data_IF_015485054500
#
_entry.id   IF_015485054500
#
_cell.length_a   1.000
_cell.length_b   1.000
_cell.length_c   1.000
_cell.angle_alpha   90.00
_cell.angle_beta   90.00
_cell.angle_gamma   90.00
#
_symmetry.space_group_name_H-M   'P 1'
#
loop_
_entity.id
_entity.type
_entity.pdbx_description
1 polymer ?
#
# COMPACT_ATOMS: atom_id res chain seq x y z
N UNK A 1 -19.61 -6.12 -18.95
CA UNK A 1 -19.50 -7.24 -19.88
C UNK A 1 -20.21 -7.99 -19.89
N UNK A 2 -20.88 -8.97 -20.66
CA UNK A 2 -21.67 -10.12 -20.05
C UNK A 2 -20.20 -11.07 -20.63
N UNK A 3 -20.38 -12.14 -19.26
CA UNK A 3 -18.94 -13.31 -19.73
C UNK A 3 -18.86 -13.64 -21.21
N UNK A 4 -19.74 -13.92 -21.89
CA UNK A 4 -19.79 -13.86 -24.08
C UNK A 4 -19.17 -12.65 -24.12
N UNK A 5 -18.44 -11.81 -23.59
CA UNK A 5 -17.75 -10.50 -24.68
C UNK A 5 -16.04 -11.21 -24.45
N UNK A 6 -15.79 -12.17 -23.20
CA UNK A 6 -14.51 -12.47 -23.20
C UNK A 6 -14.58 -14.48 -23.84
N UNK A 7 -13.27 -14.10 -24.87
CA UNK A 7 -13.11 -15.50 -25.64
C UNK A 7 -12.27 -15.91 -24.93
N UNK A 8 -11.86 -17.53 -24.57
CA UNK A 8 -11.19 -18.20 -24.01
C UNK A 8 -10.24 -19.09 -25.19
N UNK A 9 -9.52 -18.34 -26.16
CA UNK A 9 -8.53 -19.15 -27.03
C UNK A 9 -7.09 -20.11 -26.19
N UNK A 10 -6.91 -20.86 -27.48
CA UNK A 10 -5.43 -21.85 -27.76
C UNK A 10 -4.05 -20.66 -27.98
N UNK A 11 -2.93 -20.79 -27.74
CA UNK A 11 -1.81 -20.24 -28.67
C UNK A 11 -1.73 -20.62 -29.78
N UNK A 12 -2.52 -21.19 -30.41
CA UNK A 12 -2.30 -21.89 -31.63
C UNK A 12 -3.72 -20.97 -32.26
N UNK A 13 -4.61 -20.64 -31.98
CA UNK A 13 -5.87 -19.85 -32.51
C UNK A 13 -5.75 -18.13 -32.53
N UNK A 14 -4.09 -17.93 -32.58
CA UNK A 14 -3.99 -16.15 -32.53
C UNK A 14 -3.73 -15.90 -34.01
N UNK A 15 -4.23 -16.12 -34.76
CA UNK A 15 -4.31 -15.25 -36.29
C UNK A 15 -3.82 -13.91 -36.29
N UNK A 16 -2.89 -13.82 -37.67
CA UNK A 16 -2.23 -12.42 -37.83
C UNK A 16 -3.39 -11.40 -37.80
N UNK A 17 -4.76 -12.03 -38.80
CA UNK A 17 -6.29 -11.03 -38.85
C UNK A 17 -6.30 -11.01 -37.59
N UNK A 18 -6.42 -11.68 -36.64
CA UNK A 18 -6.76 -11.21 -35.36
C UNK A 18 -6.22 -10.32 -34.86
N UNK A 19 -4.51 -10.48 -34.59
CA UNK A 19 -3.60 -10.05 -33.90
C UNK A 19 -4.12 -8.15 -34.85
N UNK A 20 -4.05 -8.04 -36.00
CA UNK A 20 -4.25 -6.88 -36.67
C UNK A 20 -5.39 -5.86 -36.01
N UNK A 21 -6.23 -6.33 -35.85
CA UNK A 21 -7.57 -5.93 -34.56
C UNK A 21 -6.97 -5.50 -33.03
N UNK A 22 -5.90 -5.92 -32.79
CA UNK A 22 -5.68 -5.91 -31.40
C UNK A 22 -5.06 -4.54 -31.16
N UNK A 23 -6.15 -4.00 -30.07
CA UNK A 23 -5.37 -2.29 -29.66
C UNK A 23 -4.44 -2.32 -28.22
N UNK A 24 -4.71 -3.41 -27.74
CA UNK A 24 -3.93 -3.45 -26.41
C UNK A 24 -3.75 -4.96 -25.86
N UNK A 25 -2.37 -5.37 -25.72
CA UNK A 25 -2.42 -6.75 -24.72
C UNK A 25 -1.70 -6.46 -23.84
N UNK A 26 -1.78 -7.61 -22.45
CA UNK A 26 -0.90 -7.27 -21.58
C UNK A 26 -0.92 -8.80 -20.90
N UNK A 27 0.00 -8.84 -20.26
CA UNK A 27 0.67 -10.32 -19.16
C UNK A 27 0.38 -10.67 -18.15
N UNK A 28 -0.76 -11.31 -17.38
CA UNK A 28 -1.25 -11.21 -16.03
C UNK A 28 0.15 -12.33 -15.66
N UNK A 29 1.03 -11.86 -14.69
CA UNK A 29 1.21 -12.90 -13.71
C UNK A 29 0.30 -14.03 -12.98
N UNK A 30 1.02 -15.47 -13.02
CA UNK A 30 0.53 -15.46 -12.11
C UNK A 30 0.22 -15.52 -10.61
N UNK A 31 -1.13 -15.07 -9.97
CA UNK A 31 -1.12 -14.43 -8.78
C UNK A 31 -0.69 -15.35 -7.79
N UNK A 32 -0.06 -14.77 -6.37
CA UNK A 32 0.62 -15.64 -5.07
C UNK A 32 -0.57 -16.38 -5.00
N UNK A 33 -1.88 -16.88 -5.47
CA UNK A 33 -2.68 -17.63 -4.68
C UNK A 33 -3.10 -18.73 -5.93
N UNK A 34 -2.08 -19.31 -6.66
CA UNK A 34 -2.10 -20.00 -7.74
C UNK A 34 -2.81 -20.11 -8.80
N UNK A 35 -3.52 -18.85 -9.14
CA UNK A 35 -4.29 -18.57 -10.05
C UNK A 35 -2.94 -19.03 -11.67
N UNK A 36 -3.13 -19.73 -12.46
CA UNK A 36 -2.43 -19.60 -14.31
C UNK A 36 -2.76 -18.27 -14.47
N UNK A 37 -1.39 -18.09 -14.74
CA UNK A 37 -0.94 -16.72 -16.11
C UNK A 37 -1.41 -16.52 -17.05
N UNK A 38 -1.40 -15.63 -17.36
CA UNK A 38 -2.59 -15.72 -18.88
C UNK A 38 -2.11 -14.30 -19.48
N UNK A 39 -2.12 -14.37 -21.06
CA UNK A 39 -2.34 -13.23 -21.72
C UNK A 39 -3.82 -12.50 -22.32
N UNK A 40 -3.81 -11.26 -22.28
CA UNK A 40 -4.96 -10.87 -22.49
C UNK A 40 -4.80 -9.93 -23.63
N UNK A 41 -6.20 -10.17 -24.40
CA UNK A 41 -5.83 -9.05 -25.52
C UNK A 41 -6.84 -8.50 -25.84
N UNK A 42 -6.92 -7.04 -26.00
CA UNK A 42 -8.34 -6.53 -26.34
C UNK A 42 -7.97 -5.75 -27.71
N UNK A 43 -9.49 -6.25 -28.67
CA UNK A 43 -9.95 -5.96 -30.01
C UNK A 43 -10.54 -4.73 -30.01
N UNK A 44 -10.31 -3.78 -31.73
CA UNK A 44 -11.03 -2.84 -31.91
C UNK A 44 -12.41 -2.75 -31.40
N UNK A 45 -13.11 -3.88 -31.56
CA UNK A 45 -14.32 -3.91 -31.02
C UNK A 45 -15.01 -4.18 -29.80
N UNK A 46 -13.78 -4.21 -28.97
CA UNK A 46 -13.74 -4.25 -27.47
C UNK A 46 -13.92 -5.90 -27.08
N UNK A 47 -14.06 -6.53 -27.90
CA UNK A 47 -13.53 -7.90 -27.21
C UNK A 47 -12.43 -8.21 -26.34
N UNK A 48 -12.73 -9.10 -25.55
CA UNK A 48 -10.98 -9.48 -24.66
C UNK A 48 -11.10 -10.68 -25.21
N UNK A 49 -9.99 -11.09 -25.48
CA UNK A 49 -9.00 -12.91 -25.75
C UNK A 49 -8.31 -12.72 -24.35
N UNK A 50 -8.66 -14.08 -24.04
CA UNK A 50 -7.94 -14.59 -23.40
C UNK A 50 -7.12 -15.61 -23.39
N UNK A 51 -5.76 -15.82 -23.07
CA UNK A 51 -5.10 -17.01 -23.18
C UNK A 51 -4.24 -17.60 -22.12
N UNK A 52 -4.54 -18.73 -21.56
CA UNK A 52 -4.37 -20.06 -20.65
C UNK A 52 -3.41 -20.40 -21.11
N UNK A 53 -2.54 -21.36 -20.59
CA UNK A 53 -1.74 -22.34 -20.69
C UNK A 53 -0.66 -22.90 -20.09
N UNK A 54 -0.32 -23.63 -20.04
CA UNK A 54 0.81 -24.08 -18.40
C UNK A 54 2.20 -23.52 -18.51
N UNK A 55 2.70 -23.34 -20.38
CA UNK A 55 3.45 -22.86 -20.56
C UNK A 55 3.31 -21.49 -20.29
N UNK A 56 2.71 -20.67 -19.74
CA UNK A 56 2.17 -19.13 -19.34
C UNK A 56 2.69 -18.95 -17.80
N UNK A 57 2.85 -19.79 -17.12
CA UNK A 57 2.80 -20.19 -15.59
C UNK A 57 4.51 -20.42 -15.64
N UNK A 58 5.22 -20.81 -16.30
CA UNK A 58 6.85 -20.31 -16.11
C UNK A 58 7.30 -18.98 -16.32
N UNK A 59 7.24 -18.49 -17.38
CA UNK A 59 7.21 -17.27 -17.90
C UNK A 59 7.91 -15.79 -16.79
N UNK A 60 8.95 -16.24 -16.89
CA UNK A 60 9.65 -14.62 -15.90
C UNK A 60 9.98 -13.50 -16.49
N UNK A 61 9.62 -13.65 -18.04
CA UNK A 61 10.22 -12.04 -18.91
C UNK A 61 9.25 -12.35 -20.02
N UNK A 62 9.63 -11.39 -20.44
CA UNK A 62 8.42 -10.73 -21.59
C UNK A 62 9.26 -10.94 -22.87
N UNK A 63 10.76 -11.28 -22.89
CA UNK A 63 11.32 -11.79 -24.23
C UNK A 63 10.89 -13.74 -24.24
N UNK A 64 10.17 -14.24 -23.19
CA UNK A 64 10.26 -15.88 -23.39
C UNK A 64 8.81 -15.73 -24.14
N UNK A 65 7.71 -15.18 -23.37
CA UNK A 65 6.43 -15.16 -23.95
C UNK A 65 6.14 -14.62 -25.47
N UNK A 66 6.79 -13.32 -26.01
CA UNK A 66 7.33 -12.97 -27.46
C UNK A 66 7.68 -14.35 -28.51
N UNK A 67 8.32 -15.45 -27.67
CA UNK A 67 8.36 -16.70 -28.48
C UNK A 67 7.60 -17.51 -28.87
N UNK A 68 6.44 -17.56 -27.64
CA UNK A 68 5.26 -18.26 -27.31
C UNK A 68 3.89 -18.22 -29.01
N UNK A 69 4.23 -16.40 -28.90
CA UNK A 69 3.43 -15.94 -29.95
C UNK A 69 4.26 -15.45 -31.25
N UNK A 70 4.61 -16.08 -32.47
CA UNK A 70 5.61 -15.66 -33.55
C UNK A 70 4.98 -14.48 -34.30
N UNK A 71 3.25 -14.48 -34.18
CA UNK A 71 2.92 -12.81 -34.89
C UNK A 71 3.24 -12.03 -34.39
N UNK A 72 3.77 -11.84 -32.99
CA UNK A 72 4.25 -10.81 -31.79
C UNK A 72 5.82 -10.43 -33.00
N UNK A 73 5.92 -11.09 -33.11
CA UNK A 73 7.79 -11.05 -34.07
C UNK A 73 7.61 -10.37 -35.52
N UNK A 74 6.43 -10.68 -35.86
CA UNK A 74 6.01 -9.99 -37.52
C UNK A 74 5.38 -8.40 -37.73
N UNK A 75 5.22 -8.76 -36.29
CA UNK A 75 4.21 -6.93 -36.51
C UNK A 75 5.50 -5.77 -35.57
N UNK A 76 4.67 -4.76 -36.44
CA UNK A 76 5.52 -3.33 -36.65
C UNK A 76 5.33 -2.71 -34.73
N UNK A 77 6.76 -3.22 -34.03
CA UNK A 77 6.24 -3.04 -33.08
C UNK A 77 6.23 -1.72 -32.16
N UNK A 78 6.85 -0.93 -33.31
CA UNK A 78 6.84 0.62 -33.49
C UNK A 78 5.65 1.20 -33.40
N UNK A 79 4.26 0.73 -33.09
CA UNK A 79 2.78 0.71 -33.41
C UNK A 79 2.02 1.22 -32.22
N UNK A 80 3.12 0.67 -30.79
CA UNK A 80 3.30 -0.18 -29.24
C UNK A 80 3.54 0.98 -28.60
N UNK A 81 3.28 1.95 -27.88
CA UNK A 81 3.51 2.11 -26.58
C UNK A 81 3.58 1.27 -25.09
N UNK A 82 4.35 0.89 -24.24
CA UNK A 82 4.33 0.29 -23.05
C UNK A 82 3.94 1.46 -22.05
N UNK A 83 2.93 1.21 -21.23
CA UNK A 83 1.83 1.71 -20.36
C UNK A 83 2.65 1.79 -18.71
N UNK A 84 2.90 2.55 -18.74
CA UNK A 84 3.96 3.00 -17.65
C UNK A 84 3.13 2.96 -16.28
N UNK A 85 3.44 2.96 -14.95
CA UNK A 85 2.41 2.61 -13.77
C UNK A 85 1.43 2.11 -14.11
N UNK A 86 1.52 0.75 -14.44
CA UNK A 86 -0.12 -0.67 -14.44
C UNK A 86 1.10 -1.21 -13.43
N UNK A 87 0.64 -1.31 -11.89
CA UNK A 87 1.07 -2.35 -10.89
C UNK A 87 0.80 -4.06 -11.67
N UNK A 88 1.88 -4.94 -11.84
CA UNK A 88 1.79 -6.08 -12.09
C UNK A 88 1.71 -6.77 -13.63
N UNK A 89 1.27 -5.76 -14.29
CA UNK A 89 1.48 -6.10 -15.45
C UNK A 89 2.31 -5.42 -16.12
N UNK A 90 3.01 -5.89 -17.47
CA UNK A 90 3.83 -5.24 -18.30
C UNK A 90 2.18 -5.39 -19.72
N UNK A 91 1.88 -3.74 -20.06
CA UNK A 91 0.99 -3.47 -20.44
C UNK A 91 1.30 -2.69 -22.09
N UNK A 92 0.97 -3.41 -23.07
CA UNK A 92 1.01 -2.74 -24.34
C UNK A 92 -0.15 -2.31 -25.28
N UNK A 93 -0.45 -0.60 -25.10
CA UNK A 93 -1.03 0.27 -25.80
C UNK A 93 -0.74 0.24 -27.02
N UNK A 94 -1.98 0.30 -27.82
CA UNK A 94 -1.51 0.92 -29.80
C UNK A 94 -1.01 2.68 -29.77
N UNK A 95 -0.54 3.02 -30.24
CA UNK A 95 -0.23 4.58 -30.31
C UNK A 95 -1.47 5.54 -29.99
N UNK A 96 -2.35 4.79 -31.58
CA UNK A 96 -4.07 5.49 -31.31
C UNK A 96 -5.01 5.53 -30.14
N UNK A 97 -4.54 5.03 -29.74
CA UNK A 97 -5.31 4.50 -28.21
C UNK A 97 -4.76 5.42 -27.14
N UNK A 98 -3.39 5.25 -27.03
CA UNK A 98 -2.57 5.38 -25.95
C UNK A 98 -3.41 6.49 -24.92
N UNK A 99 -3.15 7.65 -25.27
CA UNK A 99 -3.42 8.86 -24.90
C UNK A 99 -5.07 9.13 -23.98
N UNK A 100 -5.67 8.48 -24.59
CA UNK A 100 -7.41 8.18 -24.47
C UNK A 100 -7.21 7.19 -23.26
N UNK A 101 -6.32 6.27 -22.86
CA UNK A 101 -6.55 5.15 -23.00
C UNK A 101 -5.73 5.90 -21.25
N UNK A 102 -4.72 5.94 -21.00
CA UNK A 102 -3.75 6.90 -20.08
C UNK A 102 -4.89 7.97 -19.59
N UNK A 103 -5.76 8.69 -19.83
CA UNK A 103 -6.90 9.53 -19.33
C UNK A 103 -7.76 8.49 -18.65
N UNK A 104 -8.31 7.06 -19.36
CA UNK A 104 -9.11 6.79 -18.84
C UNK A 104 -8.12 5.53 -17.52
N UNK A 105 -7.39 5.77 -17.20
CA UNK A 105 -6.52 4.85 -16.36
C UNK A 105 -7.15 5.21 -15.01
N UNK A 106 -7.46 4.43 -13.82
CA UNK A 106 -7.97 5.30 -12.65
C UNK A 106 -5.90 5.60 -11.71
N UNK A 107 -6.37 6.58 -11.11
CA UNK A 107 -5.21 6.73 -10.35
C UNK A 107 -4.11 5.05 -9.30
N UNK A 108 -3.00 5.24 -9.42
CA UNK A 108 -2.29 4.10 -9.01
C UNK A 108 -3.03 3.47 -7.60
N UNK A 109 -3.56 4.35 -6.33
CA UNK A 109 -4.07 3.88 -5.91
C UNK A 109 -5.24 3.48 -5.83
N UNK A 110 -6.15 3.42 -6.45
CA UNK A 110 -7.86 2.82 -7.15
C UNK A 110 -7.16 1.91 -8.23
N UNK A 111 -6.22 1.64 -8.02
CA UNK A 111 -5.80 0.08 -9.37
C UNK A 111 -5.49 -0.57 -8.86
N UNK A 112 -5.48 -0.93 -7.87
CA UNK A 112 -5.82 -2.24 -7.04
C UNK A 112 -7.01 -3.53 -7.44
N UNK A 113 -7.79 -2.94 -7.66
CA UNK A 113 -9.06 -3.33 -8.15
C UNK A 113 -9.64 -3.50 -9.18
N UNK A 114 -9.00 -2.54 -9.85
CA UNK A 114 -9.26 -2.19 -11.25
C UNK A 114 -8.81 -3.05 -12.32
N UNK A 115 -9.53 -3.55 -13.31
CA UNK A 115 -9.13 -4.52 -14.79
C UNK A 115 -8.92 -3.61 -15.18
N UNK A 116 -7.25 -3.08 -16.00
CA UNK A 116 -6.71 -2.29 -17.01
C UNK A 116 -7.49 -2.85 -18.30
N UNK A 117 -8.09 -3.86 -18.70
CA UNK A 117 -9.33 -4.27 -19.41
C UNK A 117 -10.33 -3.38 -19.90
N UNK A 118 -11.04 -3.08 -18.82
CA UNK A 118 -11.97 -1.75 -18.51
C UNK A 118 -11.72 -0.61 -19.47
N UNK A 119 -10.68 -0.14 -18.85
CA UNK A 119 -9.83 1.11 -19.29
C UNK A 119 -9.87 1.11 -20.53
N UNK A 120 -9.05 0.13 -21.45
CA UNK A 120 -8.65 -0.32 -22.66
C UNK A 120 -9.66 -0.60 -23.71
N UNK A 121 -11.25 -1.19 -23.32
CA UNK A 121 -12.44 -1.49 -23.69
C UNK A 121 -13.12 0.08 -23.79
N UNK A 122 -12.96 0.92 -22.69
CA UNK A 122 -13.52 2.01 -22.65
C UNK A 122 -12.86 3.19 -22.93
N UNK A 123 -11.57 3.32 -23.54
CA UNK A 123 -10.97 3.78 -24.26
C UNK A 123 -10.72 4.00 -25.67
N UNK A 124 -10.87 2.37 -26.08
CA UNK A 124 -11.78 2.05 -27.36
C UNK A 124 -12.61 2.53 -27.90
N UNK A 125 -13.82 2.18 -27.51
CA UNK A 125 -14.95 2.33 -27.42
C UNK A 125 -15.39 4.08 -27.67
N UNK A 126 -14.60 4.92 -26.68
CA UNK A 126 -15.07 6.28 -26.87
C UNK A 126 -13.93 6.60 -28.30
N UNK A 127 -13.14 5.96 -28.65
CA UNK A 127 -12.12 6.55 -29.81
C UNK A 127 -13.32 6.49 -31.06
N UNK A 128 -14.37 5.68 -30.98
CA UNK A 128 -15.31 4.66 -32.41
C UNK A 128 -16.10 5.77 -32.24
N UNK A 129 -16.82 6.56 -30.90
CA UNK A 129 -17.96 7.11 -30.48
C UNK A 129 -17.67 8.67 -31.42
N UNK A 130 -19.18 8.42 -32.37
CA UNK A 130 -19.73 9.75 -33.23
C UNK A 130 -20.61 10.65 -33.05
N UNK A 131 -20.90 10.61 -31.07
CA UNK A 131 -22.20 10.96 -30.82
C UNK A 131 -21.88 11.61 -29.51
N UNK A 132 -22.46 12.69 -28.96
CA UNK A 132 -22.64 12.79 -27.27
C UNK A 132 -23.14 11.95 -26.66
N UNK A 133 -24.36 11.20 -27.32
CA UNK A 133 -25.10 10.21 -26.32
C UNK A 133 -24.43 9.01 -26.46
N UNK A 134 -23.79 8.47 -27.21
CA UNK A 134 -22.72 7.32 -27.44
C UNK A 134 -21.90 7.50 -26.11
N UNK A 135 -20.89 8.49 -26.09
CA UNK A 135 -20.24 9.27 -25.24
C UNK A 135 -21.01 9.17 -24.18
N UNK A 136 -22.05 9.71 -23.63
CA UNK A 136 -22.63 9.71 -22.13
C UNK A 136 -22.85 7.88 -21.67
N UNK A 137 -23.51 7.07 -22.69
CA UNK A 137 -23.59 5.70 -22.91
C UNK A 137 -22.36 5.16 -22.22
N UNK A 138 -21.49 5.05 -22.75
CA UNK A 138 -20.40 4.26 -22.75
C UNK A 138 -19.50 4.91 -21.70
N UNK A 139 -19.70 6.62 -21.08
CA UNK A 139 -19.45 6.78 -19.48
C UNK A 139 -19.80 6.31 -19.01
N UNK A 140 -21.27 6.42 -18.58
CA UNK A 140 -22.12 5.62 -17.97
C UNK A 140 -21.77 3.94 -17.72
N UNK A 141 -21.78 3.51 -18.94
CA UNK A 141 -21.74 1.89 -18.67
C UNK A 141 -20.12 1.88 -18.04
N UNK A 142 -19.19 2.50 -18.11
CA UNK A 142 -17.76 2.24 -17.62
C UNK A 142 -17.48 3.18 -16.73
N UNK A 143 -18.63 3.52 -15.90
CA UNK A 143 -18.32 4.32 -14.74
C UNK A 143 -17.18 4.03 -13.62
N UNK A 144 -16.41 4.75 -13.22
CA UNK A 144 -15.00 4.04 -12.33
C UNK A 144 -15.74 4.00 -10.81
N UNK A 145 -16.42 2.94 -10.28
CA UNK A 145 -17.13 3.12 -9.29
C UNK A 145 -15.70 2.03 -8.78
N UNK A 146 -14.91 2.62 -7.82
CA UNK A 146 -13.53 1.73 -6.62
C UNK A 146 -14.76 1.29 -5.43
N UNK A 147 -14.09 0.02 -5.17
CA UNK A 147 -14.62 0.11 -3.75
C UNK A 147 -14.17 0.89 -2.60
N UNK A 148 -14.96 0.80 -1.38
CA UNK A 148 -14.13 2.06 -0.82
C UNK A 148 -13.63 1.60 0.43
N UNK A 149 -13.29 0.45 0.18
CA UNK A 149 -12.43 -0.57 1.53
C UNK A 149 -11.54 -1.44 0.86
N UNK A 150 -10.34 -1.17 1.04
CA UNK A 150 -9.06 -2.24 0.26
C UNK A 150 -8.92 -3.59 1.66
N UNK A 151 -7.91 -4.63 1.42
CA UNK A 151 -7.74 -5.35 2.03
C UNK A 151 -6.95 -4.96 3.13
N UNK A 152 -7.48 -5.22 4.36
CA UNK A 152 -6.66 -5.48 5.49
C UNK A 152 -7.67 -4.25 6.23
N UNK A 153 -8.19 -3.20 5.39
CA UNK A 153 -9.16 -1.96 6.34
C UNK A 153 -9.71 -2.77 6.98
N UNK A 154 -10.07 -1.75 8.78
CA UNK A 154 -10.71 -2.18 9.74
C UNK A 154 -12.55 -1.06 9.61
N UNK A 155 -13.18 -2.32 9.54
CA UNK A 155 -14.59 -1.78 9.80
C UNK A 155 -15.05 -2.11 10.19
N UNK A 156 -15.90 -1.28 10.23
CA UNK A 156 -17.74 -1.92 10.90
C UNK A 156 -19.17 -2.17 9.96
N UNK A 157 -19.08 -3.30 10.20
CA UNK A 157 -20.35 -3.88 9.16
C UNK A 157 -21.72 -4.26 9.73
N UNK A 158 -22.99 -4.45 8.99
CA UNK A 158 -23.81 -4.79 9.80
C UNK A 158 -24.65 -6.62 9.09
N UNK A 159 -24.01 -7.66 9.85
CA UNK A 159 -24.35 -8.94 9.06
C UNK A 159 -26.02 -9.49 9.79
N UNK A 160 -26.58 -9.90 8.62
CA UNK A 160 -28.17 -10.13 8.77
C UNK A 160 -28.31 -11.60 8.72
N UNK A 161 -28.67 -12.19 9.82
CA UNK A 161 -28.35 -13.63 10.13
C UNK A 161 -29.84 -14.53 9.52
N UNK A 162 -31.09 -13.29 9.29
CA UNK A 162 -32.15 -14.03 8.82
C UNK A 162 -32.82 -13.89 10.12
N UNK A 163 -32.60 -13.70 11.52
CA UNK A 163 -33.16 -13.50 12.50
C UNK A 163 -33.03 -11.92 13.10
N UNK A 164 -32.31 -12.01 13.22
CA UNK A 164 -31.32 -10.35 13.49
C UNK A 164 -30.73 -9.79 12.50
N UNK A 165 -30.42 -8.27 12.26
CA UNK A 165 -29.22 -7.51 11.83
C UNK A 165 -28.31 -7.20 12.92
N UNK A 166 -26.83 -7.61 13.32
CA UNK A 166 -26.31 -7.53 14.32
C UNK A 166 -25.03 -6.74 13.83
N UNK A 167 -24.44 -5.54 14.69
CA UNK A 167 -23.47 -4.52 14.48
C UNK A 167 -22.07 -5.26 14.68
N UNK A 168 -21.17 -5.52 13.51
CA UNK A 168 -20.01 -6.01 14.04
C UNK A 168 -18.95 -5.06 13.40
N UNK A 169 -17.83 -5.96 13.92
CA UNK A 169 -16.31 -5.22 13.89
C UNK A 169 -15.93 -6.51 12.64
N UNK A 170 -14.43 -6.10 11.97
CA UNK A 170 -14.22 -6.86 10.91
C UNK A 170 -13.37 -6.00 10.67
N UNK A 171 -12.51 -7.25 9.27
CA UNK A 171 -11.05 -6.40 8.68
C UNK A 171 -11.26 -7.15 7.20
N UNK A 172 -11.18 -6.55 6.16
CA UNK A 172 -11.83 -6.66 4.59
C UNK A 172 -10.14 -7.87 4.64
N UNK A 173 -10.72 -8.69 4.15
CA UNK A 173 -10.64 -9.85 4.08
C UNK A 173 -9.77 -10.31 2.18
N UNK A 174 -11.14 -9.64 1.43
CA UNK A 174 -11.03 -9.80 -0.26
C UNK A 174 -12.27 -8.72 -0.38
N UNK A 175 -12.73 -9.13 -1.83
CA UNK A 175 -13.47 -7.34 -2.43
C UNK A 175 -13.60 -8.21 -3.83
N UNK A 176 -14.99 -8.42 -3.71
CA UNK A 176 -16.09 -8.82 -5.12
C UNK A 176 -16.72 -7.96 -6.12
N UNK A 177 -16.24 -7.59 -7.37
CA UNK A 177 -17.23 -6.61 -7.89
C UNK A 177 -18.01 -7.40 -8.70
N UNK A 178 -19.10 -7.29 -8.83
CA UNK A 178 -20.05 -7.76 -9.79
C UNK A 178 -20.36 -6.92 -10.92
N UNK A 179 -20.63 -7.13 -11.85
CA UNK A 179 -20.74 -6.20 -13.14
C UNK A 179 -21.82 -7.05 -14.12
N UNK A 180 -22.85 -6.17 -14.71
CA UNK A 180 -23.60 -6.10 -15.64
C UNK A 180 -23.53 -6.04 -16.26
N UNK A 181 -23.58 -5.83 -17.72
CA UNK A 181 -23.23 -5.35 -18.77
C UNK A 181 -22.28 -4.39 -18.77
N UNK A 182 -21.12 -4.53 -18.34
CA UNK A 182 -20.18 -3.39 -17.69
C UNK A 182 -20.03 -2.63 -16.46
N UNK A 183 -21.27 -2.46 -16.09
CA UNK A 183 -21.92 -1.86 -14.96
C UNK A 183 -21.36 -2.47 -13.86
N UNK A 184 -21.17 -1.84 -13.03
CA UNK A 184 -20.85 -2.30 -11.72
C UNK A 184 -21.70 -2.25 -10.67
N UNK A 185 -22.58 -3.20 -10.77
CA UNK A 185 -23.92 -3.37 -9.71
C UNK A 185 -23.89 -3.42 -8.75
N UNK A 186 -22.96 -4.54 -7.75
CA UNK A 186 -22.60 -4.57 -6.56
C UNK A 186 -21.34 -4.79 -6.28
N UNK A 187 -20.86 -3.73 -5.03
CA UNK A 187 -19.01 -4.35 -4.68
C UNK A 187 -19.44 -5.03 -3.22
N UNK A 188 -18.98 -6.31 -3.36
CA UNK A 188 -19.46 -6.88 -1.66
C UNK A 188 -17.70 -7.29 -1.76
N UNK A 189 -17.55 -7.46 -0.04
CA UNK A 189 -16.65 -7.69 0.34
C UNK A 189 -16.61 -9.15 1.33
N UNK A 190 -15.70 -9.75 1.27
CA UNK A 190 -15.40 -10.64 2.17
C UNK A 190 -14.47 -10.30 3.50
N UNK A 191 -14.88 -10.56 5.09
CA UNK A 191 -14.79 -9.74 6.03
C UNK A 191 -14.31 -10.37 7.34
N UNK A 192 -13.22 -10.88 7.81
CA UNK A 192 -12.27 -11.49 9.30
C UNK A 192 -13.07 -10.79 10.46
N UNK A 193 -14.25 -11.47 11.20
CA UNK A 193 -14.56 -10.98 12.22
C UNK A 193 -13.67 -11.24 13.65
N UNK A 194 -14.12 -11.07 15.02
CA UNK A 194 -13.52 -11.36 16.08
C UNK A 194 -13.05 -12.65 16.41
N UNK A 195 -13.24 -13.74 15.83
CA UNK A 195 -12.50 -14.93 15.92
C UNK A 195 -11.30 -15.25 15.22
N UNK A 196 -10.93 -14.32 14.49
CA UNK A 196 -9.82 -14.15 13.35
C UNK A 196 -8.56 -14.81 14.07
N UNK A 197 -8.29 -15.23 15.52
CA UNK A 197 -6.83 -15.38 15.79
C UNK A 197 -6.49 -16.47 15.54
N UNK A 198 -7.40 -17.63 14.72
CA UNK A 198 -7.06 -18.95 14.42
C UNK A 198 -6.74 -18.73 12.17
N UNK A 199 -7.54 -17.42 12.36
CA UNK A 199 -7.30 -17.09 10.19
C UNK A 199 -8.80 -18.29 9.71
N UNK A 200 -8.85 -18.94 10.27
CA UNK A 200 -9.68 -20.03 9.84
C UNK A 200 -10.97 -19.18 9.29
N UNK A 201 -11.54 -20.28 8.18
CA UNK A 201 -12.82 -20.17 7.41
C UNK A 201 -14.11 -19.85 7.90
N UNK A 202 -13.85 -20.62 9.40
CA UNK A 202 -15.13 -19.99 10.40
C UNK A 202 -15.58 -18.80 10.55
N UNK A 203 -14.81 -17.81 10.76
CA UNK A 203 -14.59 -15.89 11.04
C UNK A 203 -15.15 -15.44 9.86
N UNK A 204 -15.11 -15.89 8.42
CA UNK A 204 -15.32 -15.09 7.32
C UNK A 204 -16.63 -14.78 7.28
N UNK A 205 -17.10 -13.68 7.33
CA UNK A 205 -18.12 -12.76 6.56
C UNK A 205 -18.21 -13.04 4.92
N UNK A 206 -19.31 -13.31 4.44
CA UNK A 206 -18.72 -13.76 2.60
C UNK A 206 -19.91 -12.89 2.06
N UNK A 207 -19.78 -11.90 1.14
CA UNK A 207 -20.48 -11.36 0.14
C UNK A 207 -21.38 -10.24 1.06
N UNK A 208 -20.33 -9.38 1.93
CA UNK A 208 -21.23 -8.26 2.50
C UNK A 208 -21.31 -6.92 1.70
N UNK A 209 -22.37 -6.73 1.44
CA UNK A 209 -22.46 -5.20 0.52
C UNK A 209 -21.82 -4.28 0.78
N UNK A 210 -21.31 -3.18 0.54
CA UNK A 210 -20.60 -1.84 0.30
C UNK A 210 -21.16 -1.13 1.25
N UNK A 211 -22.81 -0.99 0.75
CA UNK A 211 -23.50 -0.28 1.57
C UNK A 211 -23.94 -0.68 3.08
N UNK A 212 -23.52 -1.45 3.51
CA UNK A 212 -23.92 -2.38 4.73
C UNK A 212 -22.30 -2.06 5.66
N UNK A 213 -21.69 -1.48 5.27
CA UNK A 213 -20.27 -1.24 5.52
C UNK A 213 -19.74 0.12 5.65
N UNK A 214 -18.96 0.79 6.96
CA UNK A 214 -18.63 1.51 7.45
C UNK A 214 -17.17 1.57 8.06
N UNK A 215 -16.78 3.10 8.09
CA UNK A 215 -15.09 3.02 7.91
C UNK A 215 -15.69 3.09 9.88
N UNK A 216 -14.09 1.99 10.74
CA UNK A 216 -14.44 1.72 11.99
C UNK A 216 -14.23 3.40 12.80
N UNK A 217 -14.72 4.00 13.92
CA UNK A 217 -14.07 4.72 14.30
C UNK A 217 -12.41 4.90 15.26
N UNK A 218 -12.05 3.34 15.08
CA UNK A 218 -10.82 3.16 15.92
C UNK A 218 -9.74 3.22 14.71
N UNK A 219 -8.71 3.91 14.68
CA UNK A 219 -7.47 3.67 13.81
C UNK A 219 -6.44 3.51 14.01
N UNK A 220 -5.89 2.93 12.75
CA UNK A 220 -4.45 2.51 12.42
C UNK A 220 -3.82 3.71 12.65
N UNK A 221 -3.03 4.07 13.38
CA UNK A 221 -1.39 5.10 13.38
C UNK A 221 0.02 4.80 13.25
N UNK A 222 0.12 5.82 12.26
CA UNK A 222 1.48 5.61 12.07
C UNK A 222 2.44 6.55 12.72
N UNK A 223 3.43 6.37 13.69
CA UNK A 223 4.25 7.97 13.96
C UNK A 223 5.55 7.06 13.89
N UNK A 224 6.00 7.68 12.71
CA UNK A 224 7.79 7.66 12.31
C UNK A 224 8.59 9.15 12.92
N UNK A 225 9.70 8.94 12.31
CA UNK A 225 10.13 10.19 12.76
C UNK A 225 11.77 9.93 12.75
N UNK A 226 12.58 10.92 12.95
CA UNK A 226 14.10 11.10 12.66
C UNK A 226 14.61 10.04 14.39
N UNK A 227 15.89 9.59 13.94
CA UNK A 227 16.30 8.86 15.04
C UNK A 227 16.66 9.73 15.95
N UNK A 228 16.00 9.58 17.17
CA UNK A 228 16.75 10.57 18.37
C UNK A 228 15.23 11.76 18.49
N UNK A 229 14.62 11.60 17.77
CA UNK A 229 13.64 12.87 17.78
C UNK A 229 12.62 12.72 19.16
N UNK A 230 12.90 11.56 19.85
CA UNK A 230 11.46 11.08 21.00
C UNK A 230 10.53 10.65 20.77
N UNK A 231 10.14 9.36 19.69
CA UNK A 231 9.00 8.86 19.45
C UNK A 231 8.37 8.12 20.79
N UNK A 232 9.49 7.35 21.12
CA UNK A 232 8.95 6.55 22.34
C UNK A 232 9.01 7.33 23.73
N UNK A 233 9.28 8.35 23.59
CA UNK A 233 9.16 9.53 24.88
C UNK A 233 7.37 9.64 24.43
N UNK A 234 7.12 10.60 23.40
CA UNK A 234 5.89 11.06 23.51
C UNK A 234 5.09 10.38 23.23
N UNK A 235 5.26 8.44 22.58
CA UNK A 235 3.99 7.11 22.62
C UNK A 235 4.05 6.83 24.35
N UNK A 236 4.90 7.04 24.67
CA UNK A 236 4.69 6.35 26.22
C UNK A 236 3.93 7.36 27.24
N UNK A 237 4.20 9.06 26.82
CA UNK A 237 2.92 9.67 27.21
C UNK A 237 1.80 10.03 27.17
N UNK A 238 1.70 9.67 25.72
CA UNK A 238 -0.07 9.40 24.92
C UNK A 238 -0.68 8.23 25.48
N UNK A 239 0.13 6.52 26.11
CA UNK A 239 -0.55 5.86 26.50
C UNK A 239 -0.87 5.82 28.12
N UNK A 240 0.38 7.03 29.02
CA UNK A 240 -0.35 7.61 30.34
C UNK A 240 -1.22 7.91 29.98
N UNK A 241 -1.48 9.00 28.98
CA UNK A 241 -2.67 10.17 29.65
C UNK A 241 -4.10 9.11 28.87
N UNK A 242 -3.77 8.32 28.00
CA UNK A 242 -4.78 7.47 27.71
C UNK A 242 -4.98 6.21 27.11
N UNK A 243 -5.10 5.47 28.59
CA UNK A 243 -4.20 4.30 28.53
C UNK A 243 -5.77 3.41 27.77
N UNK A 244 -7.11 3.81 27.88
CA UNK A 244 -8.06 3.05 27.63
C UNK A 244 -8.57 3.22 26.01
N UNK A 245 -7.43 4.41 24.89
CA UNK A 245 -8.00 4.65 24.05
C UNK A 245 -6.37 4.52 23.19
N UNK A 246 -5.34 3.85 23.25
CA UNK A 246 -4.01 3.77 22.56
C UNK A 246 -3.76 2.66 23.63
N UNK A 247 -2.78 1.97 22.09
CA UNK A 247 -2.28 0.56 22.37
C UNK A 247 -1.19 0.91 21.41
N UNK A 248 0.06 0.41 21.68
CA UNK A 248 1.37 0.13 20.70
C UNK A 248 1.20 -1.41 20.35
N UNK A 249 1.26 -1.47 19.21
CA UNK A 249 1.71 -2.78 18.16
C UNK A 249 3.03 -3.52 19.02
N UNK A 250 3.16 -4.40 19.13
CA UNK A 250 4.64 -5.08 19.81
C UNK A 250 5.09 -5.44 18.13
N UNK A 251 5.97 -4.90 17.37
CA UNK A 251 6.71 -5.79 16.49
C UNK A 251 7.02 -6.94 16.73
N UNK A 252 7.44 -7.52 15.48
CA UNK A 252 8.39 -8.93 15.68
C UNK A 252 9.42 -8.29 14.90
N UNK A 253 10.74 -9.24 16.06
CA UNK A 253 11.83 -8.97 14.99
C UNK A 253 13.26 -10.51 15.65
N UNK A 254 13.80 -10.81 14.09
CA UNK A 254 15.02 -11.48 14.49
C UNK A 254 16.33 -10.81 14.99
N UNK A 255 15.96 -10.09 15.54
CA UNK A 255 17.27 -9.90 16.59
C UNK A 255 17.09 -9.89 17.62
N UNK A 256 18.79 -10.85 18.34
CA UNK A 256 18.54 -11.31 19.57
C UNK A 256 17.93 -10.10 20.80
N UNK A 257 17.42 -10.36 22.02
CA UNK A 257 16.84 -9.01 22.88
C UNK A 257 18.38 -8.60 23.65
N UNK A 258 18.25 -7.05 23.66
CA UNK A 258 19.14 -6.60 24.56
C UNK A 258 18.40 -6.11 26.06
N UNK A 259 19.89 -5.90 26.79
CA UNK A 259 19.30 -6.24 28.18
C UNK A 259 18.23 -5.29 28.50
N UNK A 260 17.31 -5.46 29.43
CA UNK A 260 16.32 -5.09 29.93
C UNK A 260 15.03 -5.34 28.96
N UNK A 261 15.35 -5.62 27.91
CA UNK A 261 13.94 -5.96 26.10
C UNK A 261 13.54 -7.16 27.03
N UNK A 262 12.11 -7.29 27.02
CA UNK A 262 11.49 -8.62 27.19
C UNK A 262 10.33 -9.24 26.31
N UNK A 263 10.42 -10.38 25.56
CA UNK A 263 9.55 -10.83 24.69
C UNK A 263 8.08 -10.79 24.83
N UNK A 264 7.61 -10.43 23.83
CA UNK A 264 5.82 -9.96 23.67
C UNK A 264 5.24 -8.48 24.38
N UNK A 265 6.44 -7.46 25.11
CA UNK A 265 6.66 -6.70 25.38
C UNK A 265 7.00 -5.43 24.68
N UNK A 266 8.53 -5.68 24.62
CA UNK A 266 9.51 -4.83 23.39
C UNK A 266 9.25 -5.10 21.85
N UNK A 267 9.35 -6.42 21.97
CA UNK A 267 9.36 -7.06 20.40
C UNK A 267 8.67 -8.69 20.50
N UNK A 268 8.24 -9.04 20.13
CA UNK A 268 8.11 -10.39 19.57
C UNK A 268 9.42 -11.08 18.91
N UNK A 269 10.42 -11.40 19.82
CA UNK A 269 11.88 -11.94 19.47
C UNK A 269 11.88 -13.57 18.65
N UNK A 270 11.58 -13.83 17.20
CA UNK A 270 11.48 -14.88 16.39
C UNK A 270 12.60 -14.92 15.77
N UNK A 271 12.54 -16.57 15.30
CA UNK A 271 13.90 -16.58 14.96
C UNK A 271 13.68 -16.30 13.27
N UNK A 272 14.99 -16.53 12.63
CA UNK A 272 14.69 -16.18 11.00
C UNK A 272 13.56 -16.97 10.16
N UNK A 273 13.73 -18.53 10.70
CA UNK A 273 13.04 -19.24 9.74
C UNK A 273 11.46 -19.04 10.35
N UNK A 274 11.09 -18.95 11.60
CA UNK A 274 10.02 -18.78 11.77
C UNK A 274 9.37 -16.95 11.06
N UNK A 275 9.84 -15.98 10.95
CA UNK A 275 9.79 -14.66 10.68
C UNK A 275 9.39 -15.06 8.83
N UNK A 276 10.33 -15.89 8.28
CA UNK A 276 10.35 -16.55 6.89
C UNK A 276 8.74 -16.81 6.80
N UNK A 277 8.48 -17.55 7.65
CA UNK A 277 7.04 -18.75 7.18
C UNK A 277 6.06 -17.56 7.52
N UNK A 278 6.23 -16.70 9.01
CA UNK A 278 4.63 -15.64 8.39
C UNK A 278 4.60 -14.94 7.34
N UNK A 279 6.28 -13.99 7.12
CA UNK A 279 5.79 -13.72 5.30
C UNK A 279 5.27 -14.59 4.77
N UNK A 280 5.65 -15.74 4.33
CA UNK A 280 4.97 -17.02 3.54
C UNK A 280 3.73 -17.07 3.50
N UNK A 281 2.89 -16.99 4.65
CA UNK A 281 1.88 -16.89 5.30
C UNK A 281 0.56 -15.31 5.04
N UNK A 282 2.00 -14.18 4.90
CA UNK A 282 1.36 -12.52 4.38
C UNK A 282 0.77 -12.90 5.85
N UNK A 283 1.01 -12.74 7.35
CA UNK A 283 0.75 -12.90 8.44
C UNK A 283 1.67 -10.95 9.04
N UNK A 284 2.19 -10.42 8.20
CA UNK A 284 2.39 -9.24 8.84
C UNK A 284 1.86 -7.83 7.44
N UNK A 285 1.45 -6.89 8.38
CA UNK A 285 0.89 -5.45 7.95
C UNK A 285 2.03 -4.96 6.89
N UNK A 286 3.55 -4.82 7.51
CA UNK A 286 4.97 -4.37 6.84
C UNK A 286 6.07 -5.34 7.36
N UNK A 287 6.92 -5.81 6.85
CA UNK A 287 8.18 -5.77 7.48
C UNK A 287 9.53 -5.34 6.68
N UNK A 288 10.53 -4.92 7.38
CA UNK A 288 11.95 -4.63 6.46
C UNK A 288 12.58 -5.50 7.29
N UNK A 289 14.23 -5.34 6.34
CA UNK A 289 15.55 -5.81 6.85
C UNK A 289 15.85 -4.53 6.99
N UNK A 290 16.88 -4.87 8.45
CA UNK A 290 17.61 -3.62 8.82
C UNK A 290 19.12 -4.11 9.73
N UNK A 291 20.23 -3.82 9.38
CA UNK A 291 21.35 -3.93 9.63
C UNK A 291 21.79 -5.53 9.97
N UNK A 292 21.07 -6.74 8.71
CA UNK A 292 20.87 -7.81 8.43
C UNK A 292 20.14 -8.98 9.53
N UNK A 293 19.23 -7.65 9.80
CA UNK A 293 17.72 -8.35 10.84
C UNK A 293 16.10 -8.06 10.71
N UNK A 294 15.26 -8.47 10.72
CA UNK A 294 14.17 -8.53 10.07
C UNK A 294 13.46 -8.18 11.15
N UNK A 295 12.68 -6.97 10.60
CA UNK A 295 11.40 -6.56 11.89
C UNK A 295 10.14 -6.50 11.26
N UNK A 296 8.91 -6.62 11.62
CA UNK A 296 7.64 -6.30 10.94
C UNK A 296 6.65 -6.14 12.13
N UNK A 297 5.66 -5.56 11.52
CA UNK A 297 4.26 -5.37 12.44
C UNK A 297 3.21 -6.52 12.09
N UNK A 298 2.79 -7.32 13.20
CA UNK A 298 2.17 -8.85 12.96
C UNK A 298 0.54 -8.16 12.58
N UNK A 299 -0.24 -8.61 11.78
CA UNK A 299 -1.52 -8.28 11.88
C UNK A 299 -2.46 -8.94 13.06
N UNK A 300 -2.05 -9.97 14.02
CA UNK A 300 -2.76 -10.49 14.78
C UNK A 300 -2.52 -9.59 16.14
N UNK A 301 -1.41 -8.85 16.24
CA UNK A 301 -1.23 -7.66 17.62
C UNK A 301 -2.57 -6.56 16.79
N UNK A 302 -2.26 -6.42 16.16
CA UNK A 302 -2.97 -4.64 15.41
C UNK A 302 -3.99 -5.12 15.67
N UNK A 303 -4.96 -6.62 14.74
CA UNK A 303 -5.98 -6.66 14.77
C UNK A 303 -6.73 -6.95 16.57
N UNK A 304 -6.24 -8.03 17.22
CA UNK A 304 -6.16 -8.19 18.61
C UNK A 304 -6.45 -6.66 18.80
N UNK A 305 -5.86 -5.87 19.17
CA UNK A 305 -6.37 -4.85 19.81
C UNK A 305 -7.31 -3.68 19.27
N UNK A 306 -7.56 -4.04 17.73
CA UNK A 306 -8.65 -3.34 17.13
C UNK A 306 -9.84 -3.95 17.41
N UNK A 307 -10.16 -5.48 17.58
CA UNK A 307 -11.47 -6.02 18.03
C UNK A 307 -11.50 -5.28 19.55
N UNK A 308 -10.65 -5.03 20.79
CA UNK A 308 -10.99 -4.86 21.76
C UNK A 308 -11.33 -2.74 21.91
N UNK A 309 -11.32 -2.24 20.98
CA UNK A 309 -11.75 -1.16 20.92
C UNK A 309 -10.68 -0.29 20.80
N UNK A 310 -9.44 -0.20 20.54
CA UNK A 310 -8.17 0.40 20.85
C UNK A 310 -7.63 1.25 19.42
N UNK A 311 -7.44 2.17 19.53
CA UNK A 311 -6.53 3.32 18.72
C UNK A 311 -5.17 2.36 18.49
N UNK A 312 -4.56 1.71 17.40
CA UNK A 312 -3.19 0.75 17.61
C UNK A 312 -2.38 1.85 17.18
N UNK A 313 -1.20 2.35 17.41
CA UNK A 313 -0.16 3.10 17.33
C UNK A 313 0.77 2.09 16.95
N UNK A 314 1.62 2.33 15.88
CA UNK A 314 2.62 1.43 14.74
C UNK A 314 4.00 2.41 15.05
N UNK A 315 4.82 2.16 15.49
CA UNK A 315 6.24 2.72 15.47
C UNK A 315 6.99 2.17 14.52
N UNK A 316 6.95 2.76 13.32
CA UNK A 316 7.67 2.10 12.55
C UNK A 316 8.76 3.30 11.60
N UNK A 317 9.67 3.31 10.64
CA UNK A 317 10.34 3.87 9.74
C UNK A 317 9.72 4.38 8.57
N UNK A 318 10.53 4.96 7.77
CA UNK A 318 9.66 5.20 6.52
C UNK A 318 9.63 3.71 5.87
N UNK A 319 10.09 3.10 5.37
CA UNK A 319 10.20 2.09 4.38
C UNK A 319 9.09 1.00 5.17
N UNK A 320 8.71 1.12 6.39
CA UNK A 320 7.82 0.03 6.86
C UNK A 320 6.42 1.29 6.50
N UNK A 321 6.58 2.21 7.07
CA UNK A 321 5.39 3.47 6.74
C UNK A 321 4.55 3.08 5.32
N UNK A 322 5.72 3.35 4.45
CA UNK A 322 5.42 3.05 2.62
C UNK A 322 4.30 1.88 2.61
N UNK A 323 5.03 0.87 2.80
CA UNK A 323 4.13 -0.53 2.77
C UNK A 323 2.50 -0.37 3.31
N UNK A 324 2.40 -0.36 4.71
CA UNK A 324 1.52 -0.21 4.79
C UNK A 324 0.11 1.12 4.20
N UNK A 325 0.92 2.33 4.07
CA UNK A 325 0.32 2.99 3.28
C UNK A 325 -0.47 2.96 2.27
N UNK A 326 0.42 2.04 1.29
CA UNK A 326 -0.12 1.79 0.19
C UNK A 326 -1.38 0.50 -0.37
N UNK A 327 -1.19 -0.12 1.18
CA UNK A 327 -2.42 -0.79 1.18
C UNK A 327 -3.66 -0.55 2.36
N UNK A 328 -3.35 0.63 2.52
CA UNK A 328 -4.27 0.99 4.10
C UNK A 328 -4.87 2.28 3.83
N UNK A 329 -5.78 2.37 4.07
CA UNK A 329 -6.11 4.10 4.95
C UNK A 329 -5.84 4.61 6.00
N UNK A 330 -4.33 4.65 6.29
CA UNK A 330 -3.70 5.24 7.42
C UNK A 330 -3.40 6.35 7.86
N UNK A 331 -3.84 6.93 9.46
CA UNK A 331 -3.23 7.95 9.64
C UNK A 331 -1.61 7.82 9.95
N UNK A 332 -1.14 8.99 9.34
CA UNK A 332 0.42 9.06 9.18
C UNK A 332 1.37 10.44 10.10
N UNK A 333 1.97 9.94 10.89
CA UNK A 333 2.69 11.28 11.57
C UNK A 333 3.93 11.17 11.83
N UNK A 334 4.64 11.99 11.06
CA UNK A 334 6.56 12.34 10.81
C UNK A 334 6.80 13.10 11.86
N UNK A 335 7.60 12.98 13.07
CA UNK A 335 7.95 13.51 14.00
C UNK A 335 9.53 14.43 13.81
N UNK A 336 9.51 15.39 13.51
CA UNK A 336 10.65 16.28 13.31
C UNK A 336 11.46 17.08 14.49
N UNK A 337 12.29 17.27 14.77
CA UNK A 337 12.70 18.18 15.84
C UNK A 337 12.52 19.51 15.62
N UNK A 338 12.83 20.84 16.38
CA UNK A 338 12.67 21.79 16.58
C UNK A 338 13.88 22.21 15.40
N UNK A 339 14.79 21.82 15.69
CA UNK A 339 16.22 22.36 14.55
C UNK A 339 17.15 21.14 14.32
N UNK A 340 17.96 21.27 13.69
CA UNK A 340 19.63 20.58 13.46
C UNK A 340 20.08 20.48 14.79
N UNK A 341 20.20 21.43 15.56
CA UNK A 341 20.71 21.69 16.86
C UNK A 341 20.69 20.59 17.60
N UNK A 342 18.93 20.79 18.13
CA UNK A 342 18.16 19.91 18.68
C UNK A 342 19.02 18.58 18.24
N UNK A 343 18.49 18.41 17.09
CA UNK A 343 18.67 16.92 17.24
C UNK A 343 19.78 16.46 17.42
N UNK A 344 20.92 17.19 17.23
CA UNK A 344 22.13 16.26 17.04
C UNK A 344 22.37 16.79 18.88
N UNK A 345 22.23 17.31 19.42
CA UNK A 345 21.93 17.59 21.05
C UNK A 345 21.36 16.20 21.50
N UNK A 346 20.07 15.74 21.44
CA UNK A 346 19.35 14.69 21.33
C UNK A 346 20.06 13.42 21.10
N UNK A 347 20.66 13.28 20.04
CA UNK A 347 21.73 12.23 19.74
C UNK A 347 22.79 11.82 20.59
N UNK A 348 23.13 13.24 20.85
CA UNK A 348 24.70 13.17 22.13
C UNK A 348 24.37 12.25 23.24
N UNK A 349 23.17 13.52 23.55
CA UNK A 349 22.64 12.65 25.07
C UNK A 349 22.05 11.40 25.72
N UNK A 350 22.29 10.60 24.59
CA UNK A 350 21.79 8.98 24.91
C UNK A 350 22.94 8.32 25.55
N UNK A 351 23.73 8.82 25.88
CA UNK A 351 24.81 8.54 26.74
C UNK A 351 26.56 7.26 26.29
N UNK A 352 25.82 6.68 25.43
CA UNK A 352 26.75 5.68 24.70
C UNK A 352 26.66 5.64 23.44
N UNK A 353 26.44 6.70 22.73
CA UNK A 353 26.69 6.65 21.38
C UNK A 353 27.98 7.79 21.08
N UNK A 354 28.36 6.81 20.22
CA UNK A 354 29.81 7.18 19.05
C UNK A 354 29.57 8.45 18.15
N UNK A 355 30.91 8.71 17.58
CA UNK A 355 30.46 9.55 16.82
C UNK A 355 30.53 9.13 15.44
N UNK A 356 30.83 7.56 15.12
CA UNK A 356 30.43 6.70 14.23
C UNK A 356 28.79 6.59 14.15
N UNK A 357 28.58 6.15 14.99
CA UNK A 357 26.87 5.86 15.51
C UNK A 357 26.37 7.44 15.16
N UNK A 358 26.24 8.31 15.44
CA UNK A 358 25.97 9.85 15.32
C UNK A 358 25.53 9.56 13.77
N UNK A 359 26.87 9.70 13.25
CA UNK A 359 27.34 9.71 11.66
C UNK A 359 26.44 8.69 11.04
N UNK A 360 26.10 7.89 11.02
CA UNK A 360 25.27 6.41 10.60
C UNK A 360 23.76 7.30 10.48
N UNK A 361 23.36 7.79 11.88
CA UNK A 361 22.17 8.30 12.05
C UNK A 361 21.72 9.39 11.28
N UNK A 362 22.75 10.15 11.37
CA UNK A 362 22.63 11.70 11.06
C UNK A 362 22.21 11.25 9.12
N UNK A 363 22.59 10.30 8.27
CA UNK A 363 23.20 9.64 7.02
C UNK A 363 21.71 9.31 6.48
N UNK A 364 21.43 8.23 8.12
CA UNK A 364 19.69 7.64 7.46
C UNK A 364 18.35 8.77 7.41
N UNK A 365 18.63 9.64 8.66
CA UNK A 365 17.65 11.01 8.47
C UNK A 365 17.37 11.56 7.60
N UNK A 366 18.93 11.77 6.22
CA UNK A 366 18.60 12.05 4.60
C UNK A 366 18.13 11.37 3.98
N UNK A 367 18.13 10.13 4.23
CA UNK A 367 17.40 9.59 3.25
C UNK A 367 15.78 9.40 3.83
N UNK A 368 15.40 9.60 4.92
CA UNK A 368 13.92 9.79 5.91
C UNK A 368 13.02 11.12 5.20
N UNK A 369 14.83 12.19 5.25
CA UNK A 369 13.46 13.15 4.79
C UNK A 369 13.24 13.22 3.35
N UNK A 370 13.51 12.39 2.55
CA UNK A 370 13.20 12.25 1.16
C UNK A 370 11.99 11.99 0.79
N UNK A 371 11.59 11.35 1.90
CA UNK A 371 9.85 10.45 2.36
C UNK A 371 8.92 11.78 3.05
N UNK A 372 9.17 12.77 4.03
CA UNK A 372 8.43 13.07 4.54
C UNK A 372 7.34 13.92 4.30
N UNK A 373 7.18 14.02 2.87
CA UNK A 373 5.96 15.06 2.55
C UNK A 373 4.71 13.41 2.16
N UNK A 374 5.29 12.52 2.18
CA UNK A 374 4.64 11.36 1.82
C UNK A 374 3.66 11.20 3.38
N UNK A 375 3.73 11.55 4.36
CA UNK A 375 3.17 11.33 5.28
C UNK A 375 1.82 12.40 5.50
N UNK A 376 0.64 12.36 5.98
CA UNK A 376 -0.39 13.29 6.73
C UNK A 376 0.44 14.34 7.05
N UNK A 377 0.71 14.01 7.95
CA UNK A 377 1.28 15.19 9.47
C UNK A 377 2.77 15.06 9.27
N UNK A 378 3.06 16.33 9.22
CA UNK A 378 4.30 16.72 9.70
C UNK A 378 4.45 17.28 10.76
N UNK A 379 5.05 16.63 12.30
CA UNK A 379 5.18 17.55 13.56
C UNK A 379 6.06 17.63 14.73
N UNK A 380 6.41 18.79 14.36
CA UNK A 380 7.52 19.40 15.24
C UNK A 380 7.48 18.57 16.85
N UNK A 381 8.07 17.86 17.67
CA UNK A 381 8.58 17.39 18.76
C UNK A 381 9.07 18.06 19.46
N UNK A 382 8.71 19.77 19.68
CA UNK A 382 9.58 20.40 20.43
C UNK A 382 8.83 20.38 21.91
N UNK A 383 7.67 20.10 22.53
CA UNK A 383 7.39 19.72 23.85
C UNK A 383 6.43 18.08 23.51
N UNK A 384 7.14 17.71 24.80
CA UNK A 384 6.31 15.96 25.16
C UNK A 384 4.95 16.16 24.78
N UNK A 385 4.47 16.89 26.23
CA UNK A 385 2.80 17.23 26.29
C UNK A 385 2.45 17.65 25.21
N UNK A 386 2.69 19.02 24.27
CA UNK A 386 2.59 19.97 23.06
C UNK A 386 2.22 18.84 22.42
N UNK A 387 2.97 18.53 21.88
CA UNK A 387 3.18 17.28 20.97
C UNK A 387 1.84 15.52 20.91
N UNK A 388 1.74 15.54 22.33
CA UNK A 388 1.01 14.20 22.63
C UNK A 388 -0.38 14.95 22.50
N UNK A 389 -0.67 16.44 23.09
CA UNK A 389 -2.17 16.91 23.06
C UNK A 389 -2.59 16.79 20.72
N UNK A 390 -1.79 17.52 20.51
CA UNK A 390 -1.59 17.53 18.94
C UNK A 390 -1.47 16.39 18.61
N UNK A 391 -1.04 15.21 18.39
CA UNK A 391 -1.16 14.04 18.37
C UNK A 391 -2.81 13.24 18.76
N UNK A 392 -3.23 13.42 20.39
CA UNK A 392 -4.65 13.21 20.55
C UNK A 392 -5.49 13.93 19.78
N UNK A 393 -5.69 15.15 19.38
CA UNK A 393 -6.38 15.73 18.58
C UNK A 393 -6.89 15.36 17.30
N UNK A 394 -5.52 14.96 16.53
CA UNK A 394 -5.48 14.59 15.26
C UNK A 394 -6.12 13.32 15.25
N UNK A 395 -6.82 13.15 15.84
CA UNK A 395 -7.14 11.73 15.81
C UNK A 395 -8.80 11.46 16.68
N UNK A 396 -9.17 12.48 16.75
CA UNK A 396 -10.81 13.22 16.98
C UNK A 396 -11.36 13.05 15.95
N UNK A 397 -12.80 12.94 15.81
CA UNK A 397 -13.64 12.61 14.78
C UNK A 397 -13.78 13.90 14.47
N UNK A 398 -14.19 15.16 15.48
CA UNK A 398 -14.28 16.46 14.67
C UNK A 398 -13.39 16.70 13.73
N UNK A 399 -11.98 16.66 13.91
CA UNK A 399 -10.56 17.32 13.28
C UNK A 399 -10.29 17.16 12.18
N UNK A 400 -10.56 15.97 11.51
CA UNK A 400 -10.23 15.24 10.24
C UNK A 400 -9.83 15.82 9.26
N UNK A 401 -9.79 17.11 8.98
CA UNK A 401 -9.37 18.23 8.39
C UNK A 401 -8.85 19.02 8.18
N UNK A 402 -8.26 18.62 9.17
CA UNK A 402 -7.13 19.89 10.08
C UNK A 402 -5.23 19.82 9.86
N UNK A 403 -5.26 18.90 8.69
CA UNK A 403 -3.74 18.27 8.57
C UNK A 403 -3.09 18.82 7.20
N UNK A 404 -2.65 18.88 6.89
CA UNK A 404 -1.44 18.94 5.89
C UNK A 404 0.23 19.29 6.38
N UNK A 405 0.63 19.27 4.96
CA UNK A 405 2.25 19.50 5.43
C UNK A 405 2.37 20.81 5.26
N UNK A 406 2.93 21.69 6.40
CA UNK A 406 2.70 23.43 6.30
C UNK A 406 4.02 23.75 5.96
N UNK A 407 4.23 24.62 5.33
CA UNK A 407 5.41 25.50 4.72
C UNK A 407 6.62 25.41 6.15
N UNK A 408 6.14 25.82 7.29
CA UNK A 408 6.87 25.84 8.21
C UNK A 408 7.60 24.84 8.77
N UNK A 409 6.86 23.19 8.53
CA UNK A 409 7.52 22.60 8.92
C UNK A 409 8.57 21.57 7.69
N UNK A 410 8.16 21.98 6.82
CA UNK A 410 9.27 21.83 5.25
C UNK A 410 10.10 22.81 5.82
N UNK A 411 9.85 24.28 6.19
CA UNK A 411 11.53 24.83 5.91
C UNK A 411 12.51 24.37 7.31
N UNK A 412 11.48 23.93 8.33
CA UNK A 412 12.19 23.02 9.24
C UNK A 412 13.27 21.69 8.55
N UNK A 413 12.85 21.28 8.35
CA UNK A 413 12.92 20.29 7.58
C UNK A 413 14.37 20.57 6.29
N UNK A 414 14.04 21.41 5.79
CA UNK A 414 15.36 21.90 4.97
C UNK A 414 16.41 22.34 5.71
N UNK A 415 16.50 23.28 7.00
CA UNK A 415 17.48 23.62 8.06
C UNK A 415 18.08 22.47 8.44
N UNK A 416 17.39 21.75 9.01
CA UNK A 416 17.83 20.15 9.27
C UNK A 416 18.70 19.25 8.04
N UNK A 417 18.42 19.55 7.19
CA UNK A 417 18.79 18.57 6.00
C UNK A 417 20.53 19.60 6.19
N UNK A 418 20.17 20.84 5.73
CA UNK A 418 21.31 21.47 5.45
C UNK A 418 22.33 21.13 6.74
N UNK A 419 21.89 21.63 7.97
CA UNK A 419 22.76 21.11 9.56
C UNK A 419 23.32 20.04 9.11
N UNK A 420 23.09 18.75 8.58
CA UNK A 420 23.19 17.57 8.67
C UNK A 420 24.28 17.46 7.51
N UNK A 421 23.98 17.46 6.46
CA UNK A 421 24.95 17.78 5.55
C UNK A 421 26.22 18.41 5.85
N UNK A 422 26.24 19.69 6.43
CA UNK A 422 27.34 20.26 6.78
C UNK A 422 28.37 19.64 7.54
N UNK A 423 27.46 18.78 8.57
CA UNK A 423 28.04 18.40 10.17
C UNK A 423 28.82 17.07 9.84
N UNK A 424 28.16 16.13 8.33
CA UNK A 424 29.08 15.48 7.78
C UNK A 424 29.99 15.88 6.91
N UNK A 425 30.28 16.63 6.11
CA UNK A 425 31.65 17.69 5.24
C UNK A 425 32.64 17.74 6.03
N UNK A 426 32.32 18.25 7.64
CA UNK A 426 33.42 18.54 8.17
C UNK A 426 34.57 17.59 9.07
N UNK A 427 33.71 16.49 8.83
CA UNK A 427 34.55 14.98 9.63
C UNK A 427 35.22 14.20 8.47
N UNK A 428 35.24 15.39 7.27
CA UNK A 428 36.44 14.92 6.28
C UNK A 428 37.09 15.33 5.97
N UNK A 429 37.85 16.59 6.85
CA UNK A 429 38.53 17.46 6.81
C UNK A 429 39.60 17.75 7.87
N UNK A 430 39.55 16.58 8.90
CA UNK A 430 40.23 15.71 10.27
C UNK A 430 40.90 14.76 9.48
N UNK A 431 41.07 14.24 8.38
CA UNK A 431 41.75 13.03 7.96
C UNK A 431 42.73 13.55 6.54
N UNK A 432 42.58 14.85 7.06
CA UNK A 432 43.44 15.13 5.42
C UNK A 432 45.10 15.93 6.23
N UNK A 433 45.05 16.46 7.43
CA UNK A 433 46.26 17.00 7.93
C UNK A 433 46.94 16.12 8.74
N UNK A 434 47.02 14.67 8.17
CA UNK A 434 48.12 14.08 8.81
C UNK A 434 48.20 13.08 7.33
N UNK A 435 49.36 13.92 6.32
CA UNK A 435 50.76 13.32 5.99
C UNK A 435 51.18 14.71 5.35
#
# INVERSE_FOLDING_TARGET
MKFEDRVQLKLSDLTEELFEKIVAYGFCAPSGMGGPGCVIMIAEDGRSYQFYGPELNNLNYYREWASLFPVLNQCDTRQWKLAENVSCTKLFVRNDIYDLFMENLPTPEKMSCYRWEDSCIKATLLLHARTEDEIEKINWRYELRTPLFEKDDLVEFYFDNGKEKTKCKGVIAGTDIYRLHGKIEEIEYDIYGKDYKTFKEKCLYKHIAEKYIKETPEKLIIISGFSGVGKGTVIHQLLIEHPEKYVVSVSATTRKPRKGEVNGKSYHFITRKEFEELVSRDEFLEFAEYAGEYYGTLKKEVYKNYFEGKNVIIEIDSQGARQIRRQQKTQSVFLIPPSFDELLHRLKNRGTETEESIRRRLKQALDEIEHVEEYGVLLVNDSVEGTTFVIDALFHPALKHACGCNKRELNIVKEIREGIIRYLSNGNLSDREIY
#
